data_IF_602068986048
#
_entry.id   IF_602068986048
#
_cell.length_a   1.000
_cell.length_b   1.000
_cell.length_c   1.000
_cell.angle_alpha   90.00
_cell.angle_beta   90.00
_cell.angle_gamma   90.00
#
_symmetry.space_group_name_H-M   'P 1'
#
loop_
_entity.id
_entity.type
_entity.pdbx_description
1 polymer ?
#
# COMPACT_ATOMS: atom_id res chain seq x y z
N UNK A 1 -17.11 4.50 -15.33
CA UNK A 1 -16.71 4.82 -14.14
C UNK A 1 -15.95 5.67 -13.90
N UNK A 2 -15.94 6.37 -12.59
CA UNK A 2 -15.33 7.58 -12.02
C UNK A 2 -14.15 7.18 -11.31
N UNK A 3 -13.66 6.53 -10.41
CA UNK A 3 -12.92 5.76 -9.44
C UNK A 3 -12.28 4.43 -9.97
N UNK A 4 -11.48 4.05 -9.77
CA UNK A 4 -10.79 2.53 -9.42
C UNK A 4 -9.79 2.39 -8.07
N UNK A 5 -9.86 1.09 -7.86
CA UNK A 5 -9.20 0.74 -6.62
C UNK A 5 -8.43 -0.32 -6.90
N UNK A 6 -6.88 -0.14 -7.92
CA UNK A 6 -6.34 -1.23 -7.58
C UNK A 6 -5.35 -2.05 -6.54
N UNK A 7 -5.29 -3.26 -6.14
CA UNK A 7 -4.89 -3.46 -5.24
C UNK A 7 -3.73 -4.17 -5.94
N UNK A 8 -2.86 -3.49 -5.21
CA UNK A 8 -0.94 -3.93 -5.00
C UNK A 8 -0.36 -5.37 -5.00
N UNK A 9 -1.60 -5.95 -4.11
CA UNK A 9 -0.93 -7.26 -3.93
C UNK A 9 -2.12 -8.13 -4.81
N UNK A 10 -2.83 -7.69 -5.31
CA UNK A 10 -4.13 -8.64 -6.44
C UNK A 10 -3.68 -8.17 -7.56
N UNK A 11 -3.36 -7.31 -8.24
CA UNK A 11 -2.98 -6.97 -9.22
C UNK A 11 -1.38 -6.81 -10.45
N UNK A 12 -0.77 -7.40 -9.47
CA UNK A 12 0.89 -7.99 -9.89
C UNK A 12 2.15 -6.85 -9.66
N UNK A 13 1.62 -6.01 -7.92
CA UNK A 13 2.31 -5.04 -7.89
C UNK A 13 2.40 -3.81 -8.37
N UNK A 14 3.56 -3.16 -8.02
CA UNK A 14 3.65 -1.47 -8.31
C UNK A 14 3.63 -1.13 -9.54
N UNK A 15 4.37 -2.07 -10.25
CA UNK A 15 5.13 -1.66 -12.17
C UNK A 15 2.95 -1.92 -12.58
N UNK A 16 2.89 -2.96 -11.82
CA UNK A 16 1.19 -3.09 -12.87
C UNK A 16 0.25 -2.58 -12.46
N UNK A 17 0.25 -1.93 -11.20
CA UNK A 17 -0.36 -0.77 -10.46
C UNK A 17 -0.21 0.48 -11.21
N UNK A 18 0.87 0.94 -11.30
CA UNK A 18 1.31 2.04 -12.20
C UNK A 18 0.94 2.14 -13.75
N UNK A 19 0.60 1.20 -14.28
CA UNK A 19 0.29 1.19 -15.51
C UNK A 19 -1.32 1.02 -15.52
N UNK A 20 -1.92 0.39 -14.82
CA UNK A 20 -3.06 0.45 -14.21
C UNK A 20 -3.91 1.96 -14.09
N UNK A 21 -3.14 2.71 -13.68
CA UNK A 21 -3.35 4.34 -12.85
C UNK A 21 -3.26 5.03 -14.23
N UNK A 22 -1.84 4.79 -14.99
CA UNK A 22 -1.98 5.81 -16.38
C UNK A 22 -2.73 5.67 -17.65
N UNK A 23 -3.41 3.90 -17.50
CA UNK A 23 -3.94 3.77 -18.90
C UNK A 23 -5.86 4.31 -17.80
N UNK A 24 -5.89 4.54 -16.95
CA UNK A 24 -7.04 5.20 -16.55
C UNK A 24 -7.17 6.85 -16.29
N UNK A 25 -5.87 7.27 -15.90
CA UNK A 25 -5.50 8.75 -16.33
C UNK A 25 -6.20 9.35 -17.81
N UNK A 26 -5.95 8.46 -18.37
CA UNK A 26 -5.87 9.10 -20.37
C UNK A 26 -7.79 9.07 -20.19
N UNK A 27 -8.18 8.43 -19.92
CA UNK A 27 -10.22 8.00 -19.35
C UNK A 27 -10.74 9.09 -18.24
N UNK A 28 -9.92 9.92 -17.84
CA UNK A 28 -9.94 10.85 -16.52
C UNK A 28 -10.40 10.27 -15.09
N UNK A 29 -10.33 9.11 -15.19
CA UNK A 29 -11.05 8.05 -14.35
C UNK A 29 -9.77 8.47 -13.03
N UNK A 30 -10.16 8.88 -12.08
CA UNK A 30 -9.53 8.92 -10.81
C UNK A 30 -8.85 7.47 -9.64
N UNK A 31 -8.40 7.54 -9.24
CA UNK A 31 -7.62 6.47 -8.25
C UNK A 31 -7.39 6.65 -7.33
N UNK A 32 -7.75 5.55 -6.04
CA UNK A 32 -8.12 5.28 -4.71
C UNK A 32 -7.17 3.82 -4.71
N UNK A 33 -5.74 3.70 -4.11
CA UNK A 33 -5.54 1.90 -4.26
C UNK A 33 -6.67 1.60 -3.10
N UNK A 34 -6.70 0.29 -3.41
CA UNK A 34 -7.47 -0.21 -2.12
C UNK A 34 -6.27 -1.10 -1.34
N UNK A 35 -6.27 -0.63 -0.31
CA UNK A 35 -5.27 -0.56 0.81
C UNK A 35 -5.94 -1.89 2.19
N UNK A 36 -6.42 -2.96 2.34
CA UNK A 36 -7.00 -3.77 3.51
C UNK A 36 -6.23 -5.04 3.82
N UNK A 37 -4.80 -4.89 3.39
CA UNK A 37 -4.27 -5.87 3.98
C UNK A 37 -2.93 -5.37 5.13
N UNK A 38 -1.78 -5.68 5.31
CA UNK A 38 -1.02 -5.21 6.29
C UNK A 38 0.15 -3.70 6.09
N UNK A 39 1.05 -3.47 6.97
CA UNK A 39 1.56 -1.99 6.78
C UNK A 39 2.51 -2.26 5.49
N UNK A 40 2.98 -3.56 5.11
CA UNK A 40 3.82 -3.31 3.74
C UNK A 40 2.88 -3.13 2.53
N UNK A 41 1.70 -3.56 2.47
CA UNK A 41 0.26 -2.69 1.36
C UNK A 41 -0.04 -0.86 1.28
N UNK A 42 -0.05 -0.65 3.12
CA UNK A 42 0.20 1.13 2.90
C UNK A 42 1.54 1.26 2.53
N UNK A 43 2.66 0.84 3.11
CA UNK A 43 3.86 1.29 2.28
C UNK A 43 4.11 1.25 1.01
N UNK A 44 3.63 0.42 0.00
CA UNK A 44 3.58 -0.05 -1.02
C UNK A 44 2.63 1.12 -2.07
N UNK A 45 1.33 1.21 -1.40
CA UNK A 45 0.26 2.19 -1.69
C UNK A 45 0.71 3.57 -1.78
N UNK A 46 1.39 3.75 -0.44
CA UNK A 46 1.65 5.44 -0.59
C UNK A 46 2.72 5.82 -1.35
N UNK A 47 3.85 4.65 -2.12
CA UNK A 47 4.83 5.12 -2.83
C UNK A 47 4.35 5.07 -4.11
N UNK A 48 3.17 4.56 -4.85
CA UNK A 48 2.59 4.64 -6.15
C UNK A 48 1.59 5.71 -5.71
N UNK A 49 0.92 6.44 -5.17
CA UNK A 49 0.30 6.88 -4.49
C UNK A 49 0.84 8.42 -5.07
N UNK A 50 1.95 8.81 -4.56
CA UNK A 50 2.69 10.18 -4.81
C UNK A 50 2.93 9.89 -5.85
N UNK A 51 2.76 8.99 -6.57
CA UNK A 51 4.21 9.06 -8.18
C UNK A 51 2.39 9.15 -9.57
N UNK A 52 1.03 8.81 -9.15
CA UNK A 52 0.32 9.30 -10.01
C UNK A 52 -0.36 10.36 -9.87
N UNK A 53 -0.64 11.02 -10.91
CA UNK A 53 -1.63 11.94 -11.04
C UNK A 53 -2.80 12.27 -10.68
N UNK A 54 -3.47 11.27 -10.51
CA UNK A 54 -5.11 11.12 -11.46
C UNK A 54 -5.53 10.31 -9.34
N UNK A 55 -4.48 10.70 -8.03
CA UNK A 55 -4.54 9.44 -6.81
C UNK A 55 -6.09 11.32 -6.52
N UNK A 56 -6.60 10.86 -5.78
CA UNK A 56 -7.54 11.50 -4.53
C UNK A 56 -7.31 11.39 -3.43
N UNK A 57 -7.59 9.82 -2.93
CA UNK A 57 -7.54 9.50 -1.19
C UNK A 57 -6.77 8.21 -1.05
N UNK A 58 -5.85 8.27 0.00
CA UNK A 58 -5.53 6.89 0.33
C UNK A 58 -6.54 6.33 1.29
N UNK A 59 -6.74 4.49 0.89
CA UNK A 59 -7.90 3.82 1.57
C UNK A 59 -7.32 3.78 3.17
N UNK A 60 -7.93 3.98 4.40
CA UNK A 60 -7.50 3.73 5.29
C UNK A 60 -8.53 2.75 6.33
N UNK A 61 -8.13 1.28 6.19
CA UNK A 61 -8.69 -0.17 6.79
C UNK A 61 -8.92 0.75 8.38
N UNK A 62 -10.17 -0.07 8.82
CA UNK A 62 -10.02 0.09 10.44
C UNK A 62 -8.76 -1.31 10.87
N UNK A 63 -8.47 -2.27 10.12
CA UNK A 63 -7.92 -3.74 9.99
C UNK A 63 -6.39 -3.13 10.51
N UNK A 64 -6.08 -1.75 10.01
CA UNK A 64 -4.44 -1.05 9.97
C UNK A 64 -4.76 -0.36 11.54
N UNK A 65 -5.52 -0.16 12.08
CA UNK A 65 -5.50 0.36 13.64
C UNK A 65 -5.27 -1.45 14.90
N UNK A 66 -5.55 -2.57 14.28
CA UNK A 66 -5.52 -3.19 15.43
C UNK A 66 -3.96 -3.76 15.43
N UNK A 67 -3.67 -3.90 16.68
CA UNK A 67 -2.48 -4.12 16.91
C UNK A 67 -1.56 -5.57 16.33
N UNK A 68 -2.46 -6.34 16.31
CA UNK A 68 -2.03 -7.42 15.69
C UNK A 68 -1.56 -6.98 14.18
N UNK A 69 -1.84 -6.17 13.17
CA UNK A 69 -1.90 -5.71 12.37
C UNK A 69 -0.84 -4.37 12.15
N UNK A 70 -0.31 -3.74 13.06
CA UNK A 70 0.44 -2.94 13.67
C UNK A 70 1.98 -3.52 13.76
N UNK A 71 2.10 -4.33 14.51
CA UNK A 71 2.69 -5.22 14.99
C UNK A 71 3.76 -5.38 13.73
N UNK A 72 3.44 -6.39 12.52
CA UNK A 72 3.40 -7.26 11.26
C UNK A 72 4.90 -6.75 10.85
N UNK A 73 5.47 -4.94 10.90
CA UNK A 73 6.47 -4.16 10.20
C UNK A 73 6.89 -3.74 11.48
N UNK A 74 8.26 -3.08 10.90
CA UNK A 74 9.36 -2.30 11.80
C UNK A 74 8.53 -0.93 11.91
N UNK A 75 7.95 -0.32 10.95
CA UNK A 75 7.26 0.50 10.57
C UNK A 75 5.68 0.68 10.70
N UNK A 76 5.18 1.66 11.57
CA UNK A 76 3.30 1.80 11.57
C UNK A 76 3.68 3.13 10.72
N UNK A 77 2.68 2.90 9.63
CA UNK A 77 2.44 4.12 9.04
C UNK A 77 1.21 4.40 8.98
N UNK A 78 0.88 5.46 10.24
CA UNK A 78 -0.41 6.09 10.54
C UNK A 78 -0.94 7.14 9.72
N UNK A 79 -1.86 7.77 9.31
CA UNK A 79 -1.81 9.02 9.08
C UNK A 79 -2.02 10.25 10.13
N UNK A 80 -1.47 11.65 10.57
CA UNK A 80 -1.31 12.30 11.41
C UNK A 80 -1.99 13.47 10.58
N UNK A 81 -3.22 14.00 11.42
CA UNK A 81 -4.45 15.00 10.72
C UNK A 81 -4.77 15.08 9.75
N UNK A 82 -5.30 13.48 8.59
CA UNK A 82 -5.51 13.20 7.71
C UNK A 82 -4.58 13.33 6.82
N UNK A 83 -2.97 13.34 7.30
CA UNK A 83 -1.90 13.25 6.25
C UNK A 83 -1.26 11.84 6.24
N UNK A 84 -0.57 11.19 5.11
CA UNK A 84 0.37 10.51 5.79
C UNK A 84 1.72 10.86 4.91
N UNK A 85 2.81 10.64 5.85
CA UNK A 85 4.32 10.62 5.33
C UNK A 85 4.43 9.81 4.63
N UNK A 86 5.26 9.87 2.94
CA UNK A 86 5.32 8.84 2.43
C UNK A 86 6.83 8.30 2.76
N UNK A 87 7.21 7.52 2.76
CA UNK A 87 8.12 6.48 3.50
C UNK A 87 9.24 7.05 2.13
N UNK A 88 10.44 7.37 3.28
CA UNK A 88 11.92 7.74 2.41
C UNK A 88 12.84 6.49 2.27
N UNK A 89 12.65 5.62 3.51
CA UNK A 89 13.52 4.65 3.50
C UNK A 89 14.15 3.37 2.29
N UNK A 90 14.87 3.13 2.41
CA UNK A 90 14.81 2.26 1.33
C UNK A 90 13.85 0.87 0.88
N UNK A 91 13.74 0.84 -0.65
CA UNK A 91 12.81 -0.15 -1.26
C UNK A 91 11.35 0.24 -0.93
N UNK A 92 10.33 -0.53 0.03
CA UNK A 92 9.04 0.03 -0.14
C UNK A 92 9.13 1.41 1.38
N UNK A 93 10.43 1.24 2.00
CA UNK A 93 10.19 1.81 3.61
C UNK A 93 9.72 1.19 4.36
N UNK A 94 9.36 -0.33 4.42
CA UNK A 94 9.08 -0.64 5.16
C UNK A 94 9.71 -2.60 5.07
N UNK A 95 10.04 -2.67 6.61
CA UNK A 95 10.19 -4.21 6.55
C UNK A 95 8.86 -5.44 7.53
N UNK A 96 8.85 -7.12 7.23
CA UNK A 96 8.83 -7.48 8.00
C UNK A 96 9.23 -7.64 9.71
N UNK A 97 8.51 -7.51 10.69
CA UNK A 97 9.07 -7.56 12.03
C UNK A 97 9.36 -8.72 12.32
N UNK A 98 10.76 -9.36 13.36
CA UNK A 98 11.10 -10.28 14.02
C UNK A 98 10.05 -11.22 14.22
N UNK A 99 9.02 -10.52 14.94
CA UNK A 99 8.19 -11.42 15.58
C UNK A 99 7.33 -11.82 14.57
N UNK A 100 6.96 -10.93 13.58
CA UNK A 100 5.90 -11.46 12.26
C UNK A 100 6.61 -12.97 11.91
N UNK A 101 7.85 -12.97 11.29
CA UNK A 101 8.83 -13.60 10.79
C UNK A 101 8.80 -15.12 11.43
N UNK A 102 8.79 -15.30 12.80
CA UNK A 102 9.11 -16.19 13.58
C UNK A 102 8.03 -16.61 13.64
N UNK A 103 6.46 -16.02 13.58
CA UNK A 103 4.80 -16.71 13.76
C UNK A 103 4.23 -17.19 12.01
N UNK A 104 5.01 -16.59 10.98
CA UNK A 104 4.63 -17.14 9.48
C UNK A 104 4.96 -18.39 9.02
N UNK A 105 4.10 -19.17 8.46
CA UNK A 105 4.84 -20.02 7.69
C UNK A 105 5.71 -19.21 6.61
N UNK A 106 6.74 -20.51 6.22
CA UNK A 106 7.46 -19.73 5.26
C UNK A 106 7.69 -20.68 4.04
N UNK A 107 7.57 -20.36 2.83
CA UNK A 107 7.93 -21.29 1.67
C UNK A 107 8.63 -20.31 0.62
N UNK A 108 9.82 -20.86 0.09
CA UNK A 108 10.69 -20.96 -0.48
C UNK A 108 10.51 -21.49 -1.86
N UNK A 109 10.03 -20.21 -3.31
CA UNK A 109 9.32 -20.49 -4.39
C UNK A 109 11.23 -20.92 -5.44
N UNK A 110 11.90 -22.23 -5.91
CA UNK A 110 12.31 -21.91 -6.56
C UNK A 110 12.25 -21.70 -8.27
#
# INVERSE_FOLDING_TARGET
>A
MQVIQPDLGNCGGITEGKKICDMAHVYDISVQAHVCAGPLSTAAALQLECVIPNFIIHEHHRNALLPHNRELCIYDYQPVNGTYKVPELPGLGNEFSEKALTCCDKITVE
#
